data_IF_507035619641
#
_entry.id   IF_507035619641
#
_cell.length_a   1.000
_cell.length_b   1.000
_cell.length_c   1.000
_cell.angle_alpha   90.00
_cell.angle_beta   90.00
_cell.angle_gamma   90.00
#
_symmetry.space_group_name_H-M   'P 1'
#
loop_
_entity.id
_entity.type
_entity.pdbx_description
1 polymer ?
#
# COMPACT_ATOMS: atom_id res chain seq x y z
N UNK A 1 10.42 14.29 -18.22
CA UNK A 1 8.96 13.94 -18.11
C UNK A 1 8.52 14.19 -16.49
N UNK A 2 8.66 14.99 -15.77
CA UNK A 2 8.25 14.18 -14.55
C UNK A 2 6.71 13.94 -14.37
N UNK A 3 6.17 12.79 -14.24
CA UNK A 3 4.94 12.39 -13.73
C UNK A 3 5.22 11.39 -12.49
N UNK A 4 5.44 11.81 -11.36
CA UNK A 4 5.19 10.73 -10.51
C UNK A 4 4.20 11.18 -9.70
N UNK A 5 3.33 9.85 -9.71
CA UNK A 5 1.54 9.95 -8.73
C UNK A 5 1.42 10.76 -7.45
N UNK A 6 1.63 12.16 -7.97
CA UNK A 6 0.55 12.85 -6.77
C UNK A 6 0.30 13.66 -7.84
N UNK A 7 -1.03 13.11 -7.80
CA UNK A 7 -2.84 13.31 -8.82
C UNK A 7 -2.54 15.06 -8.92
N UNK A 8 -2.41 15.63 -9.96
CA UNK A 8 -2.57 17.02 -9.85
C UNK A 8 -3.71 17.38 -9.30
N UNK A 9 -5.12 16.63 -9.38
CA UNK A 9 -6.05 16.84 -8.85
C UNK A 9 -5.93 16.93 -7.45
N UNK A 10 -5.13 15.80 -7.00
CA UNK A 10 -4.64 16.02 -5.35
C UNK A 10 -4.03 17.15 -5.40
N UNK A 11 -3.08 17.41 -5.27
CA UNK A 11 -2.18 18.56 -5.24
C UNK A 11 -3.16 20.14 -5.19
N UNK A 12 -4.13 20.15 -6.43
CA UNK A 12 -5.02 21.24 -6.37
C UNK A 12 -5.96 21.42 -5.15
N UNK A 13 -6.16 20.31 -5.06
CA UNK A 13 -7.73 19.62 -3.91
C UNK A 13 -6.98 20.30 -2.38
N UNK A 14 -5.65 19.99 -2.43
CA UNK A 14 -5.34 20.53 -0.98
C UNK A 14 -4.84 21.74 -0.72
N UNK A 15 -4.31 22.52 -1.81
CA UNK A 15 -4.02 24.03 -2.01
C UNK A 15 -5.39 24.80 -2.05
N UNK A 16 -6.65 24.58 -2.81
CA UNK A 16 -7.98 24.97 -2.62
C UNK A 16 -8.64 25.07 -1.17
N UNK A 17 -8.87 23.99 -0.54
CA UNK A 17 -8.88 23.86 0.59
C UNK A 17 -7.86 25.15 1.48
N UNK A 18 -6.97 24.84 1.69
CA UNK A 18 -6.15 25.80 2.31
C UNK A 18 -6.16 27.11 2.12
N UNK A 19 -6.40 27.55 0.62
CA UNK A 19 -6.54 28.90 0.43
C UNK A 19 -8.02 29.17 1.10
N UNK A 20 -8.82 28.46 0.77
CA UNK A 20 -9.95 28.39 1.16
C UNK A 20 -10.59 28.96 2.91
N UNK A 21 -9.62 27.98 3.62
CA UNK A 21 -9.61 28.01 5.17
C UNK A 21 -9.10 29.72 5.06
N UNK A 22 -7.90 29.70 4.87
CA UNK A 22 -7.08 31.28 4.83
C UNK A 22 -8.07 32.13 4.89
N UNK A 23 -8.91 32.45 3.28
CA UNK A 23 -9.96 33.28 3.28
C UNK A 23 -10.85 33.64 3.64
N UNK A 24 -11.22 32.46 4.83
CA UNK A 24 -12.40 32.47 5.42
C UNK A 24 -12.10 33.16 7.23
N UNK A 25 -11.08 33.30 7.05
CA UNK A 25 -10.45 34.08 8.47
C UNK A 25 -10.34 35.51 8.38
N UNK A 26 -10.34 36.61 9.47
CA UNK A 26 -10.18 37.87 9.81
C UNK A 26 -9.14 37.79 9.07
N UNK A 27 -8.73 39.04 8.59
CA UNK A 27 -8.19 39.39 7.63
C UNK A 27 -6.57 39.79 7.62
N UNK A 28 -6.83 40.52 9.05
CA UNK A 28 -5.10 40.58 10.50
C UNK A 28 -5.23 39.08 11.17
N UNK A 29 -5.65 38.26 10.81
CA UNK A 29 -5.13 37.02 11.36
C UNK A 29 -3.48 36.66 11.43
N UNK A 30 -2.92 36.24 12.55
CA UNK A 30 -1.51 36.06 12.05
C UNK A 30 -1.01 34.77 11.21
N UNK A 31 0.02 34.55 10.28
CA UNK A 31 -0.34 33.13 9.46
C UNK A 31 0.53 32.25 10.30
N UNK A 32 1.02 32.39 11.79
CA UNK A 32 1.36 30.82 12.58
C UNK A 32 -0.39 30.90 13.34
N UNK A 33 -1.32 31.67 13.47
CA UNK A 33 -2.75 31.23 13.67
C UNK A 33 -3.40 30.91 12.60
N UNK A 34 -3.63 31.37 11.31
CA UNK A 34 -4.46 30.43 10.47
C UNK A 34 -3.38 29.25 10.27
N UNK A 35 -1.93 28.55 9.89
CA UNK A 35 -1.52 27.10 10.19
C UNK A 35 -1.95 26.54 11.39
N UNK A 36 -2.25 26.99 12.81
CA UNK A 36 -2.49 26.37 13.80
C UNK A 36 -4.22 26.04 13.85
N UNK A 37 -4.88 27.21 13.44
CA UNK A 37 -6.52 26.83 13.15
C UNK A 37 -6.62 26.23 12.23
N UNK A 38 -5.84 26.05 10.69
CA UNK A 38 -6.24 24.95 9.86
C UNK A 38 -5.22 23.24 10.18
N UNK A 39 -4.34 23.27 11.37
CA UNK A 39 -4.29 21.82 11.50
C UNK A 39 -4.55 21.38 12.39
N UNK A 40 -5.40 22.04 13.53
CA UNK A 40 -6.64 21.91 14.35
C UNK A 40 -7.86 21.48 13.87
N UNK A 41 -8.36 22.03 12.53
CA UNK A 41 -9.51 22.10 12.14
C UNK A 41 -9.43 20.36 10.87
N UNK A 42 -7.49 20.22 10.26
CA UNK A 42 -7.42 18.87 9.82
C UNK A 42 -7.33 17.83 11.17
N UNK A 43 -7.11 17.85 12.00
CA UNK A 43 -6.84 16.88 13.19
C UNK A 43 -8.07 16.51 13.52
N UNK A 44 -9.65 17.11 13.13
CA UNK A 44 -10.72 16.69 13.60
C UNK A 44 -10.96 15.61 12.46
N UNK A 45 -10.40 15.58 11.14
CA UNK A 45 -11.15 15.25 9.93
C UNK A 45 -9.64 14.00 9.64
N UNK A 46 -8.44 14.28 9.46
CA UNK A 46 -7.58 13.43 8.86
C UNK A 46 -6.74 12.53 9.84
N UNK A 47 -5.65 11.89 9.57
CA UNK A 47 -4.77 11.38 9.81
C UNK A 47 -3.36 12.02 10.38
N UNK A 48 -2.39 11.78 11.51
CA UNK A 48 -1.18 12.30 11.77
C UNK A 48 -0.51 12.92 10.31
N UNK A 49 -0.18 11.62 9.60
CA UNK A 49 0.26 11.24 8.43
C UNK A 49 0.13 12.28 7.40
N UNK A 50 -1.48 12.32 7.10
CA UNK A 50 -2.53 13.29 5.89
C UNK A 50 -1.81 14.92 6.79
N UNK A 51 -1.89 14.98 7.70
CA UNK A 51 -1.55 16.47 7.70
C UNK A 51 -0.18 17.07 7.55
N UNK A 52 1.06 16.10 7.79
CA UNK A 52 1.80 16.47 7.50
C UNK A 52 2.03 16.55 6.32
N UNK A 53 1.50 15.42 5.40
CA UNK A 53 1.80 15.55 4.11
C UNK A 53 1.10 16.50 3.21
N UNK A 54 -0.56 17.10 3.80
CA UNK A 54 -0.58 17.88 2.76
C UNK A 54 0.01 19.24 3.35
N UNK A 55 0.78 19.48 4.62
CA UNK A 55 1.27 20.84 4.90
C UNK A 55 2.48 21.08 4.11
N UNK A 56 3.59 19.46 4.05
CA UNK A 56 4.90 19.06 2.87
C UNK A 56 4.22 19.63 1.74
N UNK A 57 3.06 19.59 0.84
CA UNK A 57 2.50 19.90 -0.33
C UNK A 57 2.39 21.80 -0.36
N UNK A 58 1.84 22.12 0.75
CA UNK A 58 1.83 23.52 0.99
C UNK A 58 2.73 24.59 0.84
N UNK A 59 3.91 24.24 2.25
CA UNK A 59 5.00 24.59 2.15
C UNK A 59 5.98 24.61 1.01
N UNK A 60 5.88 23.06 -0.13
CA UNK A 60 6.70 23.28 -1.18
C UNK A 60 6.05 23.92 -2.31
N UNK A 61 4.57 24.14 -2.56
CA UNK A 61 4.06 24.69 -3.52
C UNK A 61 4.33 26.58 -3.48
N UNK A 62 4.05 27.20 -2.01
CA UNK A 62 4.01 28.49 -1.94
C UNK A 62 5.71 28.44 -1.60
N UNK A 63 6.41 28.43 -1.14
CA UNK A 63 7.82 28.29 -1.38
C UNK A 63 8.47 28.75 -2.82
N UNK A 64 7.66 27.83 -3.57
CA UNK A 64 7.82 28.35 -5.25
C UNK A 64 7.52 29.20 -5.97
N UNK A 65 6.21 29.70 -5.57
CA UNK A 65 4.65 30.25 -6.27
C UNK A 65 4.91 31.73 -5.57
N UNK A 66 5.04 31.87 -4.60
CA UNK A 66 4.83 33.25 -3.90
C UNK A 66 6.21 33.59 -3.11
N UNK A 67 7.67 32.94 -3.07
CA UNK A 67 8.84 33.23 -2.30
C UNK A 67 8.24 32.88 -0.88
N UNK A 68 7.05 32.48 -0.45
CA UNK A 68 6.30 32.88 1.00
C UNK A 68 6.94 31.22 2.04
N UNK A 69 7.75 32.24 2.94
CA UNK A 69 8.39 31.17 4.25
C UNK A 69 7.47 31.14 4.92
N UNK A 70 6.60 29.75 5.53
CA UNK A 70 6.15 29.31 6.55
C UNK A 70 6.84 30.15 7.82
N UNK A 71 6.21 30.69 8.99
CA UNK A 71 6.46 31.26 10.03
C UNK A 71 7.64 29.90 10.76
N UNK A 72 9.04 30.11 11.44
CA UNK A 72 9.71 29.08 12.09
C UNK A 72 9.19 27.82 12.80
N UNK A 73 8.23 28.45 13.44
CA UNK A 73 7.61 27.30 14.67
C UNK A 73 6.60 26.68 13.62
N UNK A 74 5.75 26.78 12.19
CA UNK A 74 4.83 26.25 11.71
C UNK A 74 5.21 25.01 11.46
N UNK A 75 6.24 24.47 11.21
CA UNK A 75 6.15 22.98 11.60
C UNK A 75 6.58 22.38 12.74
N UNK A 76 6.37 23.12 13.97
CA UNK A 76 6.46 22.45 15.20
C UNK A 76 4.80 22.17 15.42
N UNK A 77 4.16 23.54 15.61
CA UNK A 77 2.66 23.64 15.39
C UNK A 77 1.79 22.39 15.14
N UNK A 78 2.11 22.41 13.30
CA UNK A 78 1.55 21.66 12.77
C UNK A 78 2.29 20.16 13.40
N UNK A 79 3.27 19.53 13.72
CA UNK A 79 3.58 18.21 14.32
C UNK A 79 2.67 18.08 15.73
N UNK A 80 2.47 19.13 16.72
CA UNK A 80 1.53 19.21 17.80
C UNK A 80 0.57 19.03 17.67
N UNK A 81 -0.18 19.39 16.30
CA UNK A 81 -1.72 19.43 16.36
C UNK A 81 -1.85 17.59 16.02
N UNK A 82 -1.00 17.66 14.71
CA UNK A 82 -1.28 16.17 14.21
C UNK A 82 -0.83 15.10 15.37
N UNK A 83 -0.47 15.37 16.29
CA UNK A 83 -0.34 14.08 17.45
C UNK A 83 -1.74 14.51 18.14
N UNK A 84 -2.29 15.23 17.94
CA UNK A 84 -3.31 15.43 18.55
C UNK A 84 -4.68 15.85 18.02
N UNK A 85 -4.46 14.47 16.90
CA UNK A 85 -5.23 14.35 15.82
C UNK A 85 -5.75 13.29 16.53
N UNK A 86 -7.24 12.94 16.93
CA UNK A 86 -7.90 11.69 17.15
C UNK A 86 -8.52 11.46 16.26
N UNK A 87 -8.48 12.33 15.01
CA UNK A 87 -9.40 11.52 14.09
C UNK A 87 -9.19 10.30 13.12
N UNK A 88 -10.04 9.37 13.38
CA UNK A 88 -10.15 7.64 12.80
C UNK A 88 -8.70 7.15 12.20
N UNK A 89 -8.15 6.93 12.89
CA UNK A 89 -7.23 5.57 12.80
C UNK A 89 -8.03 4.49 12.23
N UNK A 90 -8.07 4.65 10.74
CA UNK A 90 -7.73 3.69 9.59
C UNK A 90 -6.61 3.08 9.97
N UNK A 91 -6.31 2.14 10.71
CA UNK A 91 -5.38 1.24 11.67
C UNK A 91 -4.08 1.03 10.21
N UNK A 92 -3.26 0.88 10.15
CA UNK A 92 -2.02 0.43 9.35
C UNK A 92 -2.73 -0.63 8.75
N UNK A 93 -2.35 -0.54 7.38
CA UNK A 93 -2.90 -1.86 6.79
C UNK A 93 -2.55 -3.37 7.17
N UNK A 94 -3.46 -3.76 7.59
CA UNK A 94 -3.68 -5.58 8.41
C UNK A 94 -2.65 -6.24 7.43
N UNK A 95 -1.45 -6.82 8.18
CA UNK A 95 -1.11 -7.80 7.66
C UNK A 95 -2.35 -8.88 7.10
N UNK A 96 -1.81 -9.18 5.78
CA UNK A 96 -2.90 -11.03 4.91
C UNK A 96 -1.77 -11.79 4.99
N UNK A 97 -2.23 -13.07 5.89
CA UNK A 97 -1.82 -13.66 6.45
C UNK A 97 -1.00 -14.74 5.11
N UNK A 98 -0.83 -15.54 4.77
CA UNK A 98 -0.23 -16.47 3.58
C UNK A 98 -1.87 -17.57 4.03
N UNK A 99 -2.00 -18.01 4.74
CA UNK A 99 -3.15 -18.99 5.02
C UNK A 99 -4.47 -18.28 4.39
N UNK A 100 -4.50 -17.21 5.21
CA UNK A 100 -5.88 -16.23 4.84
C UNK A 100 -5.98 -15.74 3.42
N UNK A 101 -5.03 -15.48 2.72
CA UNK A 101 -5.05 -14.97 1.44
C UNK A 101 -5.39 -16.05 0.52
N UNK A 102 -4.62 -17.65 1.27
CA UNK A 102 -4.88 -18.57 -0.22
C UNK A 102 -6.57 -19.06 0.46
N UNK A 103 -6.55 -19.53 1.72
CA UNK A 103 -8.48 -19.88 2.08
C UNK A 103 -9.78 -18.36 1.03
N UNK A 104 -9.04 -17.51 1.08
CA UNK A 104 -9.96 -16.15 0.56
C UNK A 104 -9.88 -16.65 -1.07
N UNK A 105 -8.97 -16.76 -1.83
CA UNK A 105 -8.40 -16.82 -3.25
C UNK A 105 -9.03 -18.45 -3.64
N UNK A 106 -8.74 -19.68 -2.70
CA UNK A 106 -9.73 -20.90 -3.60
C UNK A 106 -11.40 -20.41 -3.33
N UNK A 107 -11.83 -19.76 -2.35
CA UNK A 107 -13.28 -19.59 -1.99
C UNK A 107 -13.70 -19.13 -3.35
N UNK A 108 -12.80 -17.89 -3.99
CA UNK A 108 -13.19 -17.58 -5.06
C UNK A 108 -13.13 -17.80 -6.13
N UNK A 109 -11.75 -19.12 -6.47
CA UNK A 109 -11.14 -19.55 -7.55
C UNK A 109 -12.30 -19.92 -8.52
N UNK A 110 -13.42 -20.47 -8.29
CA UNK A 110 -14.31 -21.64 -8.57
C UNK A 110 -15.56 -20.62 -9.62
N UNK A 111 -15.52 -19.33 -9.10
CA UNK A 111 -16.35 -19.11 -9.52
C UNK A 111 -16.67 -18.02 -10.64
N UNK A 112 -15.03 -17.79 -11.51
CA UNK A 112 -14.62 -17.00 -12.39
C UNK A 112 -13.57 -16.75 -13.13
N UNK A 113 -13.56 -18.72 -13.04
CA UNK A 113 -12.09 -18.59 -14.38
C UNK A 113 -11.63 -17.90 -15.79
N UNK A 114 -13.36 -17.84 -16.19
CA UNK A 114 -13.27 -16.75 -17.40
C UNK A 114 -13.12 -15.54 -17.53
N UNK A 115 -13.32 -14.92 -16.26
CA UNK A 115 -13.30 -13.10 -15.85
C UNK A 115 -12.03 -12.45 -16.20
N UNK A 116 -11.35 -11.93 -17.49
CA UNK A 116 -10.03 -11.01 -17.38
C UNK A 116 -9.83 -10.55 -16.08
N UNK A 117 -10.95 -9.56 -15.44
CA UNK A 117 -10.91 -8.95 -14.65
C UNK A 117 -10.12 -9.56 -13.25
N UNK A 118 -11.26 -10.71 -12.90
CA UNK A 118 -11.11 -11.79 -12.14
C UNK A 118 -9.45 -12.16 -12.02
N UNK A 119 -8.83 -12.79 -13.62
CA UNK A 119 -7.57 -12.90 -13.40
C UNK A 119 -6.57 -12.30 -13.12
N UNK A 120 -6.71 -11.31 -13.91
CA UNK A 120 -6.21 -9.88 -13.43
C UNK A 120 -5.71 -9.61 -11.84
N UNK A 121 -6.81 -9.51 -11.35
CA UNK A 121 -6.47 -9.36 -9.94
C UNK A 121 -6.11 -10.38 -9.14
N UNK A 122 -6.42 -11.83 -9.47
CA UNK A 122 -6.25 -12.53 -8.65
C UNK A 122 -4.03 -13.17 -9.21
N UNK A 123 -4.07 -12.91 -10.16
CA UNK A 123 -2.44 -12.68 -10.32
C UNK A 123 -1.61 -11.49 -9.55
N UNK A 124 -2.81 -10.72 -9.74
CA UNK A 124 -1.80 -9.82 -9.02
C UNK A 124 -1.44 -9.81 -7.57
N UNK A 125 -2.39 -10.44 -7.08
CA UNK A 125 -2.85 -10.33 -5.67
C UNK A 125 -1.75 -11.71 -5.06
N UNK A 126 -1.32 -12.19 -5.89
CA UNK A 126 -0.57 -13.65 -6.02
C UNK A 126 1.25 -13.14 -6.00
N UNK A 127 1.49 -12.42 -7.30
CA UNK A 127 2.41 -11.71 -7.57
C UNK A 127 2.97 -10.52 -6.42
N UNK A 128 1.98 -9.88 -6.27
CA UNK A 128 2.23 -8.66 -4.90
C UNK A 128 2.51 -9.38 -4.02
N UNK A 129 1.92 -10.91 -3.36
CA UNK A 129 2.41 -11.60 -2.18
C UNK A 129 3.30 -12.41 -2.28
N UNK A 130 4.00 -12.53 -3.36
CA UNK A 130 5.10 -13.64 -3.56
C UNK A 130 6.40 -13.10 -3.58
N UNK A 131 7.09 -11.67 -4.54
CA UNK A 131 7.80 -10.80 -4.74
C UNK A 131 7.73 -9.83 -3.42
N UNK A 132 6.85 -9.84 -1.99
CA UNK A 132 7.06 -9.02 -1.39
C UNK A 132 6.97 -7.25 -1.69
N UNK A 133 6.47 -7.12 -3.21
CA UNK A 133 6.36 -5.74 -3.59
C UNK A 133 5.38 -4.88 -2.83
N UNK A 134 5.84 -3.41 -3.32
CA UNK A 134 4.45 -2.75 -3.22
C UNK A 134 3.28 -3.05 -4.36
N UNK A 135 2.19 -2.67 -4.37
CA UNK A 135 0.87 -2.91 -5.14
C UNK A 135 1.37 -2.20 -5.97
N UNK A 136 1.68 -0.79 -6.11
CA UNK A 136 1.89 -0.12 -7.48
C UNK A 136 3.03 0.21 -7.94
N UNK A 137 3.94 -0.81 -7.35
CA UNK A 137 5.42 -1.37 -8.13
C UNK A 137 5.01 -2.64 -9.10
N UNK A 138 3.85 -3.36 -8.37
CA UNK A 138 3.79 -4.68 -9.70
C UNK A 138 2.66 -4.00 -10.56
N UNK A 139 1.77 -3.11 -10.36
CA UNK A 139 1.00 -2.62 -10.89
C UNK A 139 1.15 -1.37 -12.45
N UNK A 140 3.23 -1.08 -11.57
CA UNK A 140 3.60 -0.37 -13.07
C UNK A 140 4.45 -1.29 -13.94
N UNK A 141 4.37 -2.88 -14.07
CA UNK A 141 4.72 -3.78 -14.67
C UNK A 141 4.18 -3.32 -15.99
N UNK A 142 5.19 -3.46 -17.36
CA UNK A 142 4.91 -3.54 -18.89
C UNK A 142 5.12 -5.00 -19.32
N UNK A 143 4.33 -5.57 -20.45
CA UNK A 143 4.66 -7.13 -20.85
C UNK A 143 6.09 -7.40 -20.78
N UNK A 144 6.92 -6.19 -21.75
CA UNK A 144 8.39 -6.85 -21.51
C UNK A 144 9.33 -6.65 -20.40
N UNK A 145 8.84 -6.41 -19.02
CA UNK A 145 9.05 -6.50 -17.71
C UNK A 145 8.81 -8.04 -16.94
N UNK A 146 8.31 -8.63 -17.93
CA UNK A 146 8.05 -10.25 -17.33
C UNK A 146 8.97 -11.01 -18.64
N UNK A 147 9.32 -11.97 -17.88
CA UNK A 147 10.51 -12.87 -18.84
C UNK A 147 9.73 -14.70 -17.94
N UNK A 148 10.25 -15.44 -18.95
CA UNK A 148 10.76 -16.99 -18.09
C UNK A 148 12.18 -16.91 -17.61
N UNK A 149 12.03 -17.79 -16.64
CA UNK A 149 13.46 -18.07 -16.14
C UNK A 149 13.62 -18.95 -16.62
N UNK A 150 13.13 -20.36 -15.86
CA UNK A 150 12.92 -21.88 -16.74
C UNK A 150 11.62 -22.10 -16.04
N UNK A 151 11.30 -23.49 -16.70
CA UNK A 151 10.22 -24.08 -16.51
C UNK A 151 9.88 -24.68 -15.24
N UNK A 152 11.05 -24.60 -14.54
CA UNK A 152 11.19 -25.07 -12.52
C UNK A 152 11.00 -23.83 -11.84
N UNK A 153 11.66 -23.21 -12.50
CA UNK A 153 11.80 -21.81 -11.67
C UNK A 153 10.89 -20.50 -11.69
N UNK A 154 10.21 -20.45 -12.90
CA UNK A 154 8.62 -19.16 -12.80
C UNK A 154 9.03 -18.78 -13.69
N UNK A 155 8.91 -17.04 -13.29
CA UNK A 155 9.01 -16.05 -13.89
C UNK A 155 10.04 -14.94 -13.22
N UNK A 156 10.43 -14.35 -14.01
CA UNK A 156 11.12 -13.11 -13.90
C UNK A 156 10.93 -11.76 -13.97
N UNK A 157 10.36 -10.63 -13.14
CA UNK A 157 9.82 -9.44 -13.08
C UNK A 157 10.88 -8.40 -13.00
N UNK A 158 10.97 -7.76 -13.95
CA UNK A 158 11.63 -6.37 -13.67
C UNK A 158 11.10 -4.96 -12.75
N UNK A 159 11.28 -4.82 -11.50
CA UNK A 159 10.51 -4.10 -11.08
C UNK A 159 11.51 -2.87 -10.72
N UNK A 160 10.74 -1.96 -11.85
CA UNK A 160 11.45 -0.01 -11.41
C UNK A 160 10.93 0.14 -10.62
N UNK A 161 12.40 0.71 -9.44
CA UNK A 161 12.08 1.50 -8.71
C UNK A 161 11.59 2.28 -8.77
N UNK A 162 10.54 3.28 -7.63
CA UNK A 162 10.02 4.68 -8.06
C UNK A 162 11.49 5.95 -7.66
N UNK A 163 11.31 7.12 -8.59
CA UNK A 163 12.36 8.52 -8.57
C UNK A 163 13.51 8.52 -7.40
N UNK A 164 13.46 8.34 -6.48
CA UNK A 164 14.30 7.85 -5.33
C UNK A 164 15.97 6.74 -5.42
N UNK A 165 15.56 5.56 -6.06
CA UNK A 165 15.99 4.73 -6.50
C UNK A 165 15.70 4.40 -7.99
N UNK A 166 16.96 4.74 -9.18
CA UNK A 166 17.05 4.88 -9.99
C UNK A 166 17.59 2.91 -10.70
N UNK A 167 17.12 1.98 -9.94
CA UNK A 167 17.30 0.42 -9.91
C UNK A 167 16.31 0.00 -10.11
N UNK A 168 16.63 -0.76 -11.34
CA UNK A 168 15.89 -2.33 -11.34
C UNK A 168 16.27 -3.03 -10.73
N UNK A 169 14.96 -3.91 -9.86
CA UNK A 169 15.35 -4.59 -9.58
C UNK A 169 14.53 -5.97 -10.13
N UNK A 170 15.41 -7.25 -9.98
CA UNK A 170 14.45 -8.61 -10.84
C UNK A 170 14.03 -9.33 -9.63
N UNK A 171 12.93 -9.63 -9.75
CA UNK A 171 12.61 -10.65 -8.79
C UNK A 171 11.86 -12.03 -9.23
N UNK A 172 11.81 -13.54 -8.70
CA UNK A 172 11.04 -14.24 -8.95
C UNK A 172 10.06 -14.44 -8.69
N UNK A 173 9.12 -14.50 -9.58
CA UNK A 173 7.81 -14.71 -9.15
C UNK A 173 7.76 -16.73 -9.47
N UNK A 174 7.45 -17.30 -8.33
CA UNK A 174 8.05 -18.58 -8.29
C UNK A 174 6.61 -19.73 -8.96
N UNK A 175 7.47 -20.87 -9.52
CA UNK A 175 6.63 -21.80 -9.22
C UNK A 175 6.28 -22.38 -8.51
N UNK A 176 4.55 -22.96 -8.07
CA UNK A 176 4.44 -24.09 -7.03
C UNK A 176 3.69 -24.65 -7.68
N UNK A 177 3.62 -25.93 -7.01
CA UNK A 177 2.30 -27.05 -7.40
C UNK A 177 1.10 -26.25 -6.90
N UNK A 178 0.19 -26.46 -7.37
CA UNK A 178 -1.12 -26.39 -7.22
C UNK A 178 -1.96 -25.25 -7.94
N UNK A 179 -3.51 -25.01 -7.34
CA UNK A 179 -3.88 -23.66 -8.12
C UNK A 179 -3.88 -22.85 -8.29
N UNK A 180 -3.19 -22.42 -6.94
CA UNK A 180 -2.66 -20.81 -6.54
C UNK A 180 -0.79 -20.95 -6.90
N UNK A 181 -0.37 -21.20 -8.51
CA UNK A 181 0.34 -21.04 -8.82
C UNK A 181 0.30 -19.10 -8.82
N UNK A 182 1.44 -18.64 -8.14
CA UNK A 182 1.50 -17.59 -9.16
C UNK A 182 2.68 -16.97 -10.22
N UNK A 183 3.22 -17.72 -10.33
CA UNK A 183 4.03 -17.70 -12.11
C UNK A 183 2.98 -18.00 -13.38
N UNK A 184 1.85 -19.12 -13.13
CA UNK A 184 0.81 -19.68 -13.71
C UNK A 184 -0.34 -18.53 -14.01
N UNK A 185 -0.87 -17.90 -13.21
CA UNK A 185 -1.72 -16.74 -12.72
C UNK A 185 -1.22 -15.90 -14.12
N UNK A 186 0.21 -15.37 -13.45
CA UNK A 186 1.29 -14.14 -14.40
C UNK A 186 0.89 -14.49 -16.10
N UNK A 187 1.62 -15.94 -15.93
CA UNK A 187 1.88 -16.01 -17.40
C UNK A 187 0.23 -15.95 -18.21
N UNK A 188 -0.83 -16.15 -17.68
CA UNK A 188 -2.22 -16.61 -18.48
C UNK A 188 -2.34 -14.99 -18.62
N UNK A 189 -2.24 -13.81 -17.51
CA UNK A 189 -2.04 -12.33 -17.65
C UNK A 189 -1.57 -12.27 -19.02
N UNK A 190 -0.06 -12.19 -18.89
CA UNK A 190 0.84 -12.20 -19.97
C UNK A 190 0.10 -12.38 -21.12
N UNK A 191 -0.22 -14.08 -21.59
CA UNK A 191 -0.22 -14.66 -22.76
C UNK A 191 -1.95 -13.91 -23.45
N UNK A 192 -2.62 -13.28 -22.48
CA UNK A 192 -3.67 -12.77 -22.86
C UNK A 192 -3.70 -11.27 -23.29
N UNK A 193 -2.48 -10.80 -22.78
CA UNK A 193 -2.10 -9.29 -22.96
C UNK A 193 -1.46 -9.76 -24.71
N UNK A 194 -0.58 -10.34 -24.63
CA UNK A 194 -0.09 -10.74 -26.02
C UNK A 194 -0.48 -11.14 -27.22
N UNK A 195 -1.77 -12.24 -27.38
CA UNK A 195 -2.62 -12.65 -27.90
C UNK A 195 -3.23 -11.09 -28.41
N UNK A 196 -3.86 -10.26 -27.14
CA UNK A 196 -4.41 -9.23 -27.68
C UNK A 196 -3.70 -8.14 -28.22
N UNK A 197 -2.55 -8.22 -28.43
CA UNK A 197 -1.51 -7.90 -29.76
C UNK A 197 -0.35 -6.87 -28.68
N UNK A 198 -0.63 -7.02 -27.60
CA UNK A 198 0.00 -6.20 -26.38
C UNK A 198 1.80 -6.00 -27.22
N UNK A 199 2.35 -4.62 -26.72
CA UNK A 199 3.89 -5.04 -27.06
C UNK A 199 4.52 -4.70 -25.82
N UNK A 200 6.19 -5.02 -26.04
CA UNK A 200 6.72 -4.86 -24.51
C UNK A 200 6.30 -3.87 -23.50
N UNK A 201 6.31 -2.18 -24.26
CA UNK A 201 6.16 -1.21 -23.96
C UNK A 201 4.83 -1.02 -23.10
N UNK A 202 3.55 -1.44 -23.52
CA UNK A 202 2.14 -1.66 -22.99
C UNK A 202 2.45 -2.11 -21.52
N UNK A 203 1.36 -1.68 -20.85
CA UNK A 203 1.04 -1.81 -19.25
C UNK A 203 0.59 -3.36 -19.20
N UNK A 204 1.37 -4.26 -18.61
CA UNK A 204 0.49 -6.03 -18.26
C UNK A 204 -0.75 -5.40 -17.91
N UNK A 205 -1.61 -4.88 -16.79
CA UNK A 205 -2.58 -5.06 -16.79
C UNK A 205 -3.22 -4.03 -17.61
N UNK A 206 -4.80 -4.97 -17.95
CA UNK A 206 -5.96 -4.05 -19.26
C UNK A 206 -6.64 -3.20 -18.15
N UNK A 207 -7.18 -3.84 -17.32
CA UNK A 207 -7.70 -3.14 -16.00
C UNK A 207 -6.60 -1.40 -15.69
N UNK A 208 -7.52 -0.77 -15.17
CA UNK A 208 -7.18 0.65 -14.13
C UNK A 208 -6.87 -0.42 -12.91
N UNK A 209 -5.90 0.53 -12.04
CA UNK A 209 -5.30 0.11 -10.71
C UNK A 209 -6.40 -0.03 -10.03
N UNK A 210 -7.76 1.17 -10.07
CA UNK A 210 -8.89 1.11 -8.65
C UNK A 210 -9.58 -0.27 -9.00
N UNK A 211 -10.15 -0.08 -9.94
CA UNK A 211 -10.69 -1.68 -10.36
C UNK A 211 -10.01 -3.08 -9.87
N UNK A 212 -8.89 -3.16 -10.58
CA UNK A 212 -7.91 -4.29 -10.01
C UNK A 212 -7.93 -4.62 -8.83
N UNK A 213 -8.06 -3.07 -7.80
CA UNK A 213 -7.44 -2.73 -6.54
C UNK A 213 -8.75 -3.16 -5.59
N UNK A 214 -9.82 -3.20 -6.22
CA UNK A 214 -11.61 -3.18 -5.89
C UNK A 214 -11.72 -4.66 -6.04
N UNK A 215 -11.37 -5.47 -6.91
CA UNK A 215 -11.69 -6.87 -7.40
C UNK A 215 -11.02 -7.33 -6.35
N UNK A 216 -9.69 -7.23 -5.98
CA UNK A 216 -8.73 -8.01 -4.93
C UNK A 216 -9.49 -7.54 -3.37
N UNK A 217 -10.11 -6.38 -3.01
CA UNK A 217 -10.74 -6.40 -1.83
C UNK A 217 -11.85 -7.27 -1.84
N UNK A 218 -12.60 -7.36 -2.87
CA UNK A 218 -14.17 -8.24 -3.21
C UNK A 218 -13.12 -9.84 -2.71
N UNK A 219 -12.59 -10.07 -3.20
CA UNK A 219 -11.90 -11.19 -2.80
C UNK A 219 -11.30 -11.85 -1.36
N UNK A 220 -10.47 -10.54 -1.37
CA UNK A 220 -9.66 -11.16 0.28
C UNK A 220 -10.72 -10.55 1.27
N UNK A 221 -11.12 -9.12 1.57
CA UNK A 221 -11.66 -8.47 2.19
C UNK A 221 -12.06 -7.25 1.75
N UNK A 222 -13.16 -6.46 1.94
CA UNK A 222 -13.33 -4.89 1.54
C UNK A 222 -13.13 -3.77 2.44
N UNK A 223 -12.22 -4.71 3.56
CA UNK A 223 -11.68 -3.65 4.95
C UNK A 223 -10.31 -3.37 4.42
N UNK A 224 -9.57 -4.68 3.72
CA UNK A 224 -8.45 -4.88 2.77
C UNK A 224 -7.84 -3.22 2.38
N UNK A 225 -6.71 -3.18 2.92
CA UNK A 225 -5.63 -2.76 2.06
C UNK A 225 -4.25 -3.79 1.11
N UNK A 226 -4.16 -3.05 0.21
CA UNK A 226 -3.23 -3.85 -0.77
C UNK A 226 -2.18 -4.18 -0.02
N UNK A 227 -1.32 -3.63 0.40
CA UNK A 227 -0.49 -3.02 1.26
C UNK A 227 -0.17 -4.12 2.40
N UNK A 228 -1.52 -4.80 3.01
CA UNK A 228 -1.60 -6.01 3.64
C UNK A 228 -0.96 -6.87 3.13
N UNK A 229 -0.96 -7.33 1.76
CA UNK A 229 0.18 -8.29 1.04
C UNK A 229 1.06 -8.26 1.25
N UNK A 230 1.56 -7.13 1.30
CA UNK A 230 3.10 -6.58 1.29
C UNK A 230 3.72 -7.51 2.89
N UNK A 231 2.81 -6.73 3.38
CA UNK A 231 3.37 -6.39 5.14
C UNK A 231 3.25 -8.28 5.09
N UNK A 232 1.93 -8.97 4.80
CA UNK A 232 1.51 -10.22 5.47
C UNK A 232 3.08 -10.96 4.82
N UNK A 233 3.39 -10.94 3.46
CA UNK A 233 4.31 -11.31 3.09
C UNK A 233 5.65 -11.56 3.87
N UNK A 234 5.70 -10.33 3.75
CA UNK A 234 7.49 -10.07 4.86
C UNK A 234 7.06 -10.48 5.91
N UNK A 235 5.84 -10.71 7.10
CA UNK A 235 6.14 -11.34 8.28
C UNK A 235 6.06 -12.97 8.30
N UNK A 236 5.51 -13.30 7.26
CA UNK A 236 5.39 -14.90 6.93
C UNK A 236 6.61 -15.43 6.89
N UNK A 237 7.15 -14.59 5.50
CA UNK A 237 8.99 -15.16 5.22
C UNK A 237 9.91 -15.06 7.00
N UNK A 238 9.37 -13.99 8.02
CA UNK A 238 10.61 -13.66 9.03
C UNK A 238 10.18 -14.61 9.76
N UNK A 239 8.49 -15.21 10.03
CA UNK A 239 8.26 -16.12 10.82
C UNK A 239 8.68 -17.96 10.50
N UNK A 240 8.79 -17.54 9.07
CA UNK A 240 9.15 -19.47 8.43
C UNK A 240 10.92 -19.23 8.81
N UNK A 241 11.61 -17.95 9.69
CA UNK A 241 12.74 -17.66 9.88
C UNK A 241 13.87 -17.27 8.95
N UNK A 242 13.45 -16.67 8.37
CA UNK A 242 14.39 -15.91 7.22
C UNK A 242 14.80 -14.72 8.24
N UNK A 243 16.38 -14.47 7.97
CA UNK A 243 16.41 -13.33 8.26
C UNK A 243 15.59 -12.20 7.76
N UNK A 244 15.85 -10.99 9.06
CA UNK A 244 15.16 -9.93 8.89
C UNK A 244 15.64 -9.20 7.59
N UNK A 245 17.32 -8.89 7.59
CA UNK A 245 18.07 -7.96 6.62
C UNK A 245 17.48 -8.78 5.52
N UNK A 246 17.50 -10.10 4.74
CA UNK A 246 17.51 -10.94 3.65
C UNK A 246 15.94 -10.60 3.26
N UNK A 247 15.16 -10.47 4.25
CA UNK A 247 13.26 -9.70 3.95
C UNK A 247 13.25 -8.64 3.43
N UNK A 248 14.19 -7.91 3.83
CA UNK A 248 14.71 -6.61 3.92
C UNK A 248 14.98 -5.99 2.20
N UNK A 249 16.12 -6.59 1.95
CA UNK A 249 16.59 -6.94 0.43
C UNK A 249 15.57 -7.21 -0.44
N UNK A 250 14.70 -8.23 -0.24
CA UNK A 250 13.51 -9.18 -0.89
C UNK A 250 12.42 -8.20 -0.82
N UNK A 251 11.94 -7.41 -0.36
CA UNK A 251 11.57 -5.88 -0.16
C UNK A 251 11.57 -4.87 -0.73
N UNK A 252 13.04 -4.34 -0.54
CA UNK A 252 13.47 -3.38 -1.31
C UNK A 252 13.00 -2.33 -0.07
N UNK A 253 12.75 -2.37 1.23
CA UNK A 253 12.92 -1.73 2.61
C UNK A 253 14.27 -0.86 2.57
N UNK A 254 13.56 0.47 2.89
CA UNK A 254 15.15 1.60 3.25
C UNK A 254 15.53 1.39 4.56
N UNK A 255 14.79 0.96 5.05
CA UNK A 255 14.31 1.03 6.84
C UNK A 255 13.45 0.01 7.50
N UNK A 256 14.86 -1.05 7.93
CA UNK A 256 14.48 -2.25 8.93
C UNK A 256 13.50 -1.93 9.93
N UNK A 257 13.24 -1.37 10.56
CA UNK A 257 11.95 -0.99 11.82
C UNK A 257 10.82 -1.01 11.07
N UNK A 258 10.98 -0.72 10.23
CA UNK A 258 9.61 -0.67 9.05
C UNK A 258 8.72 -2.32 9.22
N UNK A 259 9.81 -3.13 8.78
CA UNK A 259 9.81 -4.27 8.99
C UNK A 259 9.38 -4.92 10.13
N UNK A 260 9.78 -4.76 11.21
CA UNK A 260 10.06 -4.79 12.49
C UNK A 260 8.56 -4.56 13.11
N UNK A 261 7.85 -3.38 12.82
CA UNK A 261 6.33 -2.83 13.27
C UNK A 261 5.16 -4.00 12.34
N UNK A 262 6.15 -4.56 11.11
CA UNK A 262 5.22 -5.57 10.02
C UNK A 262 4.85 -7.04 11.28
N UNK A 263 6.06 -7.47 11.79
CA UNK A 263 6.29 -8.80 12.47
C UNK A 263 5.25 -8.74 13.78
N UNK A 264 5.56 -7.42 13.89
CA UNK A 264 5.01 -7.49 15.93
C UNK A 264 3.77 -7.14 15.50
N UNK A 265 2.89 -6.06 14.46
CA UNK A 265 1.60 -6.12 14.01
C UNK A 265 1.25 -7.73 13.83
N UNK A 266 1.62 -8.61 13.73
CA UNK A 266 0.74 -9.90 13.31
C UNK A 266 1.14 -10.80 14.30
N UNK A 267 2.20 -10.59 14.88
CA UNK A 267 2.11 -11.33 16.38
C UNK A 267 1.18 -10.93 17.36
N UNK A 268 0.96 -9.72 17.79
CA UNK A 268 0.05 -8.99 18.31
C UNK A 268 -1.53 -9.22 17.52
N UNK A 269 -1.89 -9.51 16.89
CA UNK A 269 -3.15 -10.40 15.67
C UNK A 269 -3.46 -11.80 16.40
N UNK A 270 -2.50 -12.30 16.03
CA UNK A 270 -2.18 -13.59 16.48
C UNK A 270 -2.13 -14.22 17.93
N UNK A 271 -1.65 -13.30 18.87
CA UNK A 271 -2.40 -13.08 20.12
C UNK A 271 -3.42 -12.89 20.94
N UNK A 272 -3.77 -11.46 20.19
CA UNK A 272 -5.52 -11.08 20.46
C UNK A 272 -6.47 -12.22 20.51
N UNK A 273 -6.46 -13.07 18.54
CA UNK A 273 -7.26 -14.28 18.75
C UNK A 273 -7.21 -15.25 19.63
N UNK A 274 -5.73 -15.93 19.86
CA UNK A 274 -5.70 -17.06 20.29
C UNK A 274 -5.92 -16.82 21.66
N UNK A 275 -6.04 -15.63 22.39
CA UNK A 275 -6.18 -15.59 24.00
C UNK A 275 -7.66 -15.02 23.91
N UNK A 276 -8.37 -14.52 23.40
CA UNK A 276 -9.81 -14.08 23.17
C UNK A 276 -10.35 -15.47 23.65
N UNK A 277 -10.44 -16.15 23.49
CA UNK A 277 -11.46 -17.49 24.05
C UNK A 277 -10.86 -17.97 25.42
N UNK A 278 -9.85 -17.89 25.76
CA UNK A 278 -9.46 -17.67 27.10
C UNK A 278 -10.18 -16.75 27.87
N UNK A 279 -10.14 -15.42 27.54
CA UNK A 279 -10.43 -14.08 28.33
C UNK A 279 -11.82 -13.97 28.37
N UNK A 280 -12.57 -14.66 27.27
CA UNK A 280 -14.22 -15.07 27.84
C UNK A 280 -14.79 -16.10 28.56
N UNK A 281 -13.57 -16.87 28.45
CA UNK A 281 -14.01 -18.27 29.36
C UNK A 281 -14.06 -17.39 31.38
N UNK A 282 -12.19 -17.19 31.38
CA UNK A 282 -12.19 -16.40 32.50
C UNK A 282 -13.35 -14.92 33.50
N UNK A 283 -14.02 -14.54 32.30
CA UNK A 283 -15.04 -13.13 32.52
C UNK A 283 -15.88 -14.10 32.76
N UNK A 284 -16.42 -15.14 32.21
CA UNK A 284 -17.64 -16.08 32.84
C UNK A 284 -18.23 -16.19 33.94
N UNK A 285 -16.48 -17.01 34.28
CA UNK A 285 -16.28 -17.45 35.50
C UNK A 285 -16.05 -16.34 36.66
N UNK A 286 -15.70 -15.08 36.50
CA UNK A 286 -16.12 -14.18 37.20
C UNK A 286 -17.59 -13.68 37.32
N UNK A 287 -18.22 -14.60 37.05
CA UNK A 287 -19.13 -13.74 37.22
C UNK A 287 -20.51 -15.07 37.54
N UNK A 288 -20.30 -15.54 38.29
CA UNK A 288 -20.54 -16.70 39.05
C UNK A 288 -20.17 -16.84 40.39
#
# INVERSE_FOLDING_TARGET
>A
MLSGFVDKRHVAGVLQQFSGFWGALPPDTSSIEVIRAWAKDQASRVTKDTITSKWSLIRRFFGRVSSWEPPLDADAVIKEQARNALGKLRGPALPIRAHTLVDRLRAAHPQSRDDDLWKEAFAFALTTYATTSRPGEIYALHVGDVRAESARRGLRISIHGTKTRRVVVEKLVPRVDGELDPAHWLSEVLVNRIDAGAVAEDPLWSHPYLVIEDQVKGIISTQARLHGLRRGSAADLVLMGIPIPVVAAKGTWADQNSLIRYVEDVLRLDYSTSVAPFRALLEKDKKR
#
